data_IF_933112621183
#
_entry.id   IF_933112621183
#
_cell.length_a   1.000
_cell.length_b   1.000
_cell.length_c   1.000
_cell.angle_alpha   90.00
_cell.angle_beta   90.00
_cell.angle_gamma   90.00
#
_symmetry.space_group_name_H-M   'P 1'
#
loop_
_entity.id
_entity.type
_entity.pdbx_description
1 polymer ?
#
# COMPACT_ATOMS: atom_id res chain seq x y z
N UNK A 1 34.76 18.16 -4.89
CA UNK A 1 34.62 16.46 -4.92
C UNK A 1 34.16 15.90 -4.17
N UNK A 2 33.85 16.94 -3.01
CA UNK A 2 33.48 16.70 -1.23
C UNK A 2 32.13 16.78 -1.21
N UNK A 3 31.63 17.44 -1.79
CA UNK A 3 29.95 18.19 -1.65
C UNK A 3 28.98 16.73 -2.35
N UNK A 4 29.14 16.25 -3.06
CA UNK A 4 28.07 15.16 -3.50
C UNK A 4 28.19 13.97 -2.77
N UNK A 5 29.26 13.19 -2.48
CA UNK A 5 29.65 12.66 -1.61
C UNK A 5 28.68 12.48 -0.06
N UNK A 6 28.02 13.56 0.44
CA UNK A 6 27.77 14.33 1.35
C UNK A 6 26.31 14.15 0.82
N UNK A 7 26.02 15.07 -0.12
CA UNK A 7 24.57 14.47 -0.74
C UNK A 7 23.67 12.95 -0.86
N UNK A 8 24.28 12.23 -2.01
CA UNK A 8 24.39 11.23 -1.55
C UNK A 8 24.08 10.41 -0.46
N UNK A 9 25.05 10.45 0.66
CA UNK A 9 24.78 9.93 1.93
C UNK A 9 23.65 10.29 2.43
N UNK A 10 23.37 11.72 2.28
CA UNK A 10 21.69 12.55 2.93
C UNK A 10 21.02 11.74 2.59
N UNK A 11 21.06 11.32 1.11
CA UNK A 11 19.74 10.80 0.14
C UNK A 11 19.34 9.16 1.02
N UNK A 12 20.49 9.02 0.82
CA UNK A 12 20.43 7.14 1.78
C UNK A 12 19.76 7.52 3.32
N UNK A 13 19.86 8.44 4.02
CA UNK A 13 19.32 8.35 5.23
C UNK A 13 18.03 8.80 5.36
N UNK A 14 17.72 8.92 4.45
CA UNK A 14 15.91 9.30 3.59
C UNK A 14 15.12 8.40 3.46
N UNK A 15 15.22 7.16 3.38
CA UNK A 15 14.83 6.19 2.82
C UNK A 15 14.70 4.95 4.53
N UNK A 16 13.05 4.74 4.22
CA UNK A 16 12.24 4.02 5.40
C UNK A 16 13.13 2.34 6.02
N UNK A 17 13.97 2.14 4.47
CA UNK A 17 14.46 0.44 4.86
C UNK A 17 15.75 0.12 3.93
N UNK A 18 16.64 -0.16 3.59
CA UNK A 18 17.92 -0.42 2.75
C UNK A 18 16.97 -1.05 1.68
N UNK A 19 17.72 -0.19 0.11
CA UNK A 19 17.12 -0.47 -0.81
C UNK A 19 17.37 -2.16 -1.52
N UNK A 20 17.78 -3.18 -0.65
CA UNK A 20 18.10 -4.32 -0.55
C UNK A 20 17.13 -4.84 -0.77
N UNK A 21 16.38 -4.25 0.51
CA UNK A 21 14.75 -4.77 1.11
C UNK A 21 13.83 -5.03 0.21
N UNK A 22 13.83 -3.50 -0.19
CA UNK A 22 12.77 -3.62 -1.68
C UNK A 22 12.99 -4.54 -2.87
N UNK A 23 14.02 -4.40 -3.24
CA UNK A 23 14.40 -5.39 -4.48
C UNK A 23 14.13 -7.08 -4.04
N UNK A 24 15.14 -7.32 -3.08
CA UNK A 24 14.37 -9.10 -2.43
C UNK A 24 13.10 -9.42 -2.09
N UNK A 25 12.51 -8.10 -2.21
CA UNK A 25 11.38 -8.27 -1.75
C UNK A 25 10.50 -8.30 -3.25
N UNK A 26 11.07 -8.54 -3.88
CA UNK A 26 10.47 -7.85 -5.37
C UNK A 26 9.30 -6.86 -5.95
N UNK A 27 9.35 -5.82 -4.70
CA UNK A 27 8.70 -5.04 -4.28
C UNK A 27 8.72 -3.87 -5.59
N UNK A 28 9.35 -3.36 -6.73
CA UNK A 28 10.11 -2.74 -7.91
C UNK A 28 9.27 -3.01 -8.78
N UNK A 29 9.15 -4.65 -9.19
CA UNK A 29 8.55 -5.25 -9.95
C UNK A 29 7.20 -5.28 -10.61
N UNK A 30 7.00 -4.59 -11.58
CA UNK A 30 5.76 -4.32 -12.52
C UNK A 30 5.44 -5.48 -13.44
N UNK A 31 4.68 -5.02 -14.17
CA UNK A 31 3.80 -5.82 -15.12
C UNK A 31 5.11 -5.34 -16.82
N UNK A 32 4.55 -6.04 -17.81
CA UNK A 32 4.81 -5.27 -19.30
C UNK A 32 3.61 -4.47 -19.62
N UNK A 33 2.78 -4.07 -18.91
CA UNK A 33 1.84 -2.75 -19.33
C UNK A 33 2.08 -1.77 -18.37
N UNK A 34 1.98 -0.71 -19.00
CA UNK A 34 1.98 0.51 -18.25
C UNK A 34 0.70 1.71 -18.88
N UNK A 35 0.10 2.04 -17.84
CA UNK A 35 -0.83 2.97 -17.67
C UNK A 35 -0.39 4.41 -18.11
N UNK A 36 -0.28 5.43 -18.54
CA UNK A 36 0.04 6.69 -18.53
C UNK A 36 0.35 7.83 -17.39
N UNK A 37 -0.70 7.52 -15.96
CA UNK A 37 -0.43 7.76 -14.95
C UNK A 37 0.93 7.05 -14.51
N UNK A 38 1.33 5.67 -14.78
CA UNK A 38 2.30 4.88 -13.70
C UNK A 38 3.62 4.92 -14.16
N UNK A 39 3.65 5.50 -15.92
CA UNK A 39 4.76 5.90 -16.13
C UNK A 39 5.62 7.23 -15.71
N UNK A 40 5.32 7.68 -14.78
CA UNK A 40 5.53 8.88 -14.26
C UNK A 40 6.40 8.13 -12.81
N UNK A 41 6.27 6.79 -12.21
CA UNK A 41 7.02 5.97 -11.38
C UNK A 41 7.96 4.85 -12.12
N UNK A 42 7.98 5.21 -13.20
CA UNK A 42 8.92 4.03 -13.61
C UNK A 42 10.55 4.55 -13.86
N UNK A 43 11.09 3.52 -13.39
CA UNK A 43 12.58 3.93 -13.65
C UNK A 43 13.25 3.48 -15.06
N UNK A 44 13.04 1.94 -15.18
CA UNK A 44 13.61 1.27 -16.59
C UNK A 44 12.37 0.65 -16.56
N UNK A 45 12.91 -0.37 -18.07
CA UNK A 45 12.17 -0.79 -18.70
C UNK A 45 13.16 -2.12 -19.40
N UNK A 46 12.86 -3.56 -19.13
CA UNK A 46 13.79 -4.25 -18.94
C UNK A 46 13.46 -5.13 -20.56
N UNK A 47 14.54 -5.79 -21.24
CA UNK A 47 14.64 -6.34 -22.04
C UNK A 47 13.58 -7.37 -22.43
N UNK A 48 13.20 -7.70 -21.63
CA UNK A 48 11.79 -8.78 -21.47
C UNK A 48 10.52 -7.78 -21.83
N UNK A 49 10.49 -6.35 -21.87
CA UNK A 49 9.34 -5.30 -21.49
C UNK A 49 9.08 -5.20 -20.36
N UNK A 50 9.16 -6.07 -18.72
CA UNK A 50 8.92 -5.78 -18.02
C UNK A 50 9.77 -4.80 -17.12
N UNK A 51 8.35 -3.71 -17.14
CA UNK A 51 8.60 -2.40 -15.72
C UNK A 51 9.38 -2.16 -14.74
N UNK A 52 10.27 -1.88 -14.66
CA UNK A 52 10.52 -1.94 -13.08
C UNK A 52 10.30 -0.20 -12.72
N UNK A 53 9.45 -0.58 -11.48
CA UNK A 53 8.99 1.18 -10.58
C UNK A 53 10.49 1.81 -9.93
N UNK A 54 10.64 2.84 -9.92
CA UNK A 54 11.58 3.24 -8.81
C UNK A 54 11.37 3.29 -7.45
N UNK A 55 12.46 2.85 -6.79
CA UNK A 55 12.34 2.83 -5.58
C UNK A 55 12.30 3.96 -4.26
N UNK A 56 12.89 5.32 -4.81
CA UNK A 56 12.76 6.23 -4.27
C UNK A 56 11.03 6.68 -4.61
N UNK A 57 10.28 6.45 -5.43
CA UNK A 57 9.40 6.66 -5.77
C UNK A 57 7.97 6.11 -4.76
N UNK A 58 8.10 4.67 -4.67
CA UNK A 58 7.76 4.18 -3.99
C UNK A 58 8.03 4.75 -2.43
N UNK A 59 9.35 4.34 -1.81
CA UNK A 59 9.51 4.84 -0.67
C UNK A 59 8.58 6.37 -0.01
N UNK A 60 9.01 7.19 -1.17
CA UNK A 60 8.20 8.63 -0.86
C UNK A 60 6.56 9.02 -0.81
N UNK A 61 6.38 7.92 -1.42
CA UNK A 61 4.51 7.38 -1.48
C UNK A 61 3.94 7.13 -0.46
N UNK A 62 5.01 5.39 0.24
CA UNK A 62 4.43 4.96 1.56
C UNK A 62 4.22 6.18 2.66
N UNK A 63 5.58 7.37 2.96
CA UNK A 63 5.85 8.32 3.85
C UNK A 63 4.68 9.10 3.79
N UNK A 64 3.61 9.77 2.48
CA UNK A 64 2.89 10.41 2.10
C UNK A 64 1.53 9.58 2.26
N UNK A 65 1.36 8.60 1.81
CA UNK A 65 0.28 7.90 2.56
C UNK A 65 0.06 7.53 3.73
N UNK A 66 1.25 7.22 4.67
CA UNK A 66 1.12 7.15 6.07
C UNK A 66 0.64 7.89 6.61
N UNK A 67 1.36 9.67 6.46
CA UNK A 67 1.17 10.56 7.13
C UNK A 67 -0.30 10.93 6.11
N UNK A 68 -0.68 10.62 5.50
CA UNK A 68 -2.35 11.10 4.91
C UNK A 68 -3.14 10.04 6.13
N UNK A 69 -2.88 8.86 6.01
CA UNK A 69 -3.63 7.85 6.67
C UNK A 69 -3.73 8.13 8.13
N UNK A 70 -2.37 8.51 8.83
CA UNK A 70 -2.98 9.41 10.30
C UNK A 70 -3.63 10.31 10.68
N UNK A 71 -4.43 11.12 9.82
CA UNK A 71 -5.04 12.08 10.34
C UNK A 71 -6.39 11.72 10.44
N UNK A 72 -6.51 10.29 10.19
CA UNK A 72 -7.83 10.14 9.98
C UNK A 72 -7.80 9.09 11.28
N UNK A 73 -9.12 8.99 11.99
CA UNK A 73 -9.71 8.00 13.34
C UNK A 73 -9.28 6.62 12.80
N UNK A 74 -9.00 6.16 13.63
CA UNK A 74 -8.45 4.52 13.41
C UNK A 74 -9.78 3.77 12.56
N UNK A 75 -10.91 3.61 13.47
CA UNK A 75 -12.46 3.03 13.21
C UNK A 75 -12.74 3.84 12.04
N UNK A 76 -12.39 4.65 11.24
CA UNK A 76 -13.34 5.10 10.26
C UNK A 76 -12.51 4.97 9.19
N UNK A 77 -11.21 4.30 8.84
CA UNK A 77 -10.45 3.67 7.69
C UNK A 77 -10.48 1.96 7.17
N UNK A 78 -10.94 1.78 6.30
CA UNK A 78 -11.44 0.42 5.57
C UNK A 78 -10.54 0.25 4.63
N UNK A 79 -9.89 -0.93 4.96
CA UNK A 79 -8.63 -1.67 4.16
C UNK A 79 -9.80 -2.59 3.51
N UNK A 80 -9.54 -2.78 1.95
CA UNK A 80 -10.43 -3.33 1.43
C UNK A 80 -9.25 -4.82 0.35
N UNK A 81 -9.28 -5.77 0.61
CA UNK A 81 -8.01 -6.54 -0.23
C UNK A 81 -8.00 -7.93 -0.43
N UNK A 82 -9.17 -7.81 -1.57
CA UNK A 82 -9.47 -9.41 -2.31
C UNK A 82 -8.35 -10.37 -2.66
N UNK A 83 -7.17 -10.27 -2.88
CA UNK A 83 -6.22 -10.66 -3.48
C UNK A 83 -5.82 -11.73 -2.33
N UNK A 84 -6.06 -13.40 -2.77
CA UNK A 84 -5.28 -13.81 -1.43
C UNK A 84 -3.96 -13.86 -0.64
N UNK A 85 -2.88 -13.36 -1.44
CA UNK A 85 -1.71 -13.18 -0.67
C UNK A 85 -1.75 -11.57 -0.13
N UNK A 86 -2.69 -11.18 -0.27
CA UNK A 86 -3.30 -9.56 0.53
C UNK A 86 -3.96 -9.98 1.45
N UNK A 87 -4.57 -11.23 1.87
CA UNK A 87 -5.60 -11.28 3.15
C UNK A 87 -4.66 -10.83 4.40
N UNK A 88 -3.79 -11.49 4.32
CA UNK A 88 -2.95 -11.92 5.67
C UNK A 88 -2.35 -10.46 6.24
N UNK A 89 -1.58 -10.10 4.99
CA UNK A 89 -1.12 -8.72 5.45
C UNK A 89 -2.24 -7.38 5.48
N UNK A 90 -3.08 -7.46 4.95
CA UNK A 90 -3.80 -6.27 5.16
C UNK A 90 -4.62 -6.25 6.09
N UNK A 91 -5.05 -7.57 6.76
CA UNK A 91 -5.96 -8.03 8.09
C UNK A 91 -4.56 -7.60 9.39
N UNK A 92 -3.50 -8.15 9.30
CA UNK A 92 -2.05 -7.96 10.18
C UNK A 92 -2.16 -6.20 10.14
N UNK A 93 -2.39 -5.23 9.14
CA UNK A 93 -1.99 -4.03 9.05
C UNK A 93 -2.98 -3.27 9.39
N UNK A 94 -4.60 -3.75 9.62
CA UNK A 94 -5.98 -3.00 9.88
C UNK A 94 -5.96 -3.37 11.39
N UNK A 95 -5.38 -4.51 11.81
CA UNK A 95 -5.49 -4.59 13.04
C UNK A 95 -4.55 -3.57 14.00
N UNK A 96 -3.33 -3.61 13.48
CA UNK A 96 -2.13 -2.51 13.93
C UNK A 96 -2.69 -1.37 14.23
N UNK A 97 -2.91 -0.85 13.13
CA UNK A 97 -3.32 0.73 12.90
C UNK A 97 -5.07 0.69 13.64
N UNK A 98 -5.91 -0.05 14.28
CA UNK A 98 -7.09 -0.34 14.98
C UNK A 98 -8.09 -0.25 14.04
N UNK A 99 -7.44 -0.70 12.75
CA UNK A 99 -8.83 -0.40 11.40
C UNK A 99 -9.52 -1.54 11.03
N UNK A 100 -10.59 -1.25 10.43
CA UNK A 100 -11.51 -1.69 9.83
C UNK A 100 -11.06 -2.76 8.41
N UNK A 101 -11.20 -4.32 7.90
CA UNK A 101 -10.34 -5.02 7.02
C UNK A 101 -11.74 -5.55 6.56
N UNK A 102 -11.67 -5.67 5.25
CA UNK A 102 -13.05 -6.55 4.35
C UNK A 102 -11.84 -7.15 3.57
N UNK A 103 -11.58 -8.47 4.04
CA UNK A 103 -10.35 -9.16 3.23
C UNK A 103 -10.88 -10.46 2.43
N UNK A 104 -12.58 -10.71 2.30
CA UNK A 104 -13.05 -11.64 1.54
C UNK A 104 -13.89 -10.52 0.50
N UNK A 105 -15.06 -10.87 -0.54
CA UNK A 105 -15.62 -9.93 -1.38
C UNK A 105 -16.40 -8.96 -0.47
N UNK A 106 -16.17 -7.99 -1.35
CA UNK A 106 -16.36 -6.89 -1.13
C UNK A 106 -17.76 -7.11 -1.43
N UNK A 107 -19.08 -6.24 -0.20
CA UNK A 107 -20.43 -6.87 -0.77
C UNK A 107 -21.06 -5.47 -1.18
N UNK A 108 -21.87 -5.41 -2.10
CA UNK A 108 -22.23 -4.02 -2.66
C UNK A 108 -23.22 -3.16 -2.07
N UNK A 109 -23.27 -1.98 -1.15
CA UNK A 109 -24.14 -1.41 -0.51
C UNK A 109 -23.15 -0.75 0.92
N UNK A 110 -22.06 -1.69 0.95
CA UNK A 110 -21.32 -1.78 2.14
C UNK A 110 -20.82 -0.40 2.74
N UNK A 111 -20.32 0.87 1.59
CA UNK A 111 -20.08 2.32 2.40
C UNK A 111 -22.00 3.12 1.44
N UNK A 112 -22.46 2.52 0.84
CA UNK A 112 -23.42 3.16 0.29
C UNK A 112 -25.06 2.97 0.77
N UNK A 113 -25.11 2.20 1.74
CA UNK A 113 -26.51 1.59 2.28
C UNK A 113 -26.52 1.48 3.46
N UNK A 114 -26.68 2.34 4.22
CA UNK A 114 -27.40 2.54 5.89
C UNK A 114 -27.54 1.32 6.27
N UNK A 115 -28.85 0.47 5.39
CA UNK A 115 -30.17 -0.48 6.18
C UNK A 115 -29.30 -2.10 5.82
N UNK A 116 -27.79 -1.88 5.57
CA UNK A 116 -26.86 -2.79 5.83
C UNK A 116 -26.09 -3.18 7.07
N UNK A 117 -26.72 -4.09 7.84
CA UNK A 117 -25.63 -4.75 8.84
C UNK A 117 -23.81 -4.24 9.14
N UNK A 118 -22.98 -4.32 7.74
CA UNK A 118 -21.76 -3.98 7.24
C UNK A 118 -21.35 -2.73 7.38
N UNK A 119 -22.44 -2.00 7.37
CA UNK A 119 -22.43 -0.16 6.86
C UNK A 119 -22.12 0.37 8.13
N UNK A 120 -20.77 1.38 7.54
CA UNK A 120 -19.85 1.84 8.43
C UNK A 120 -19.79 3.15 7.99
N UNK A 121 -19.25 3.91 8.62
CA UNK A 121 -19.41 5.95 8.50
C UNK A 121 -17.89 5.60 8.27
N UNK A 122 -17.00 5.52 7.01
CA UNK A 122 -16.05 5.47 6.68
C UNK A 122 -15.62 6.79 6.18
N UNK A 123 -14.24 7.56 6.20
CA UNK A 123 -14.01 8.24 6.29
C UNK A 123 -12.72 8.35 4.98
N UNK A 124 -11.94 7.37 5.43
CA UNK A 124 -10.92 7.01 4.18
C UNK A 124 -11.22 5.16 3.94
N UNK A 125 -10.49 4.87 2.13
CA UNK A 125 -10.44 3.94 2.07
C UNK A 125 -9.41 3.59 1.72
N UNK A 126 -8.26 2.15 1.97
CA UNK A 126 -7.19 2.24 1.47
C UNK A 126 -7.92 0.83 0.66
N UNK A 127 -7.09 0.20 -0.77
CA UNK A 127 -7.23 -0.29 -1.67
C UNK A 127 -5.73 -1.40 -1.78
N UNK A 128 -5.62 -2.71 -1.95
CA UNK A 128 -4.72 -3.13 -2.02
C UNK A 128 -5.08 -3.29 -3.84
N UNK A 129 -5.98 -3.68 -4.89
CA UNK A 129 -5.81 -3.47 -6.25
C UNK A 129 -7.74 -2.96 -6.30
N UNK A 130 -6.78 -1.29 -7.36
CA UNK A 130 -8.17 -0.85 -7.76
C UNK A 130 -9.43 -1.69 -8.92
N UNK A 131 -8.62 -3.23 -9.22
CA UNK A 131 -9.05 -3.22 -10.60
C UNK A 131 -9.94 -5.04 -10.05
N UNK A 132 -9.26 -5.17 -9.32
CA UNK A 132 -10.31 -6.49 -8.45
C UNK A 132 -11.05 -5.72 -7.49
N UNK A 133 -10.97 -5.02 -6.67
CA UNK A 133 -11.48 -4.39 -5.66
C UNK A 133 -12.36 -3.00 -6.12
N UNK A 134 -12.90 -3.04 -7.45
CA UNK A 134 -13.53 -1.60 -8.09
C UNK A 134 -14.65 -1.87 -7.69
N UNK A 135 -15.51 -2.31 -7.07
CA UNK A 135 -16.51 -2.22 -6.19
C UNK A 135 -16.65 -1.15 -4.83
N UNK A 136 -15.51 -1.59 -4.58
CA UNK A 136 -15.61 -0.87 -3.01
C UNK A 136 -15.00 0.72 -3.65
N UNK A 137 -13.81 0.73 -5.16
CA UNK A 137 -13.62 2.24 -5.46
C UNK A 137 -14.76 2.62 -5.97
N UNK A 138 -16.12 1.93 -6.55
CA UNK A 138 -17.02 2.86 -7.38
C UNK A 138 -17.78 3.31 -5.82
N UNK A 139 -17.97 2.85 -4.93
CA UNK A 139 -18.65 3.26 -3.80
C UNK A 139 -18.31 4.20 -3.14
N UNK A 140 -16.99 4.15 -3.32
CA UNK A 140 -16.62 5.07 -2.13
C UNK A 140 -16.25 6.87 -3.08
N UNK A 141 -16.08 6.47 -4.62
CA UNK A 141 -16.30 7.81 -5.24
C UNK A 141 -17.52 8.60 -5.11
N UNK A 142 -18.67 7.43 -5.56
CA UNK A 142 -20.15 7.83 -5.28
C UNK A 142 -20.34 8.72 -3.82
N UNK A 143 -19.62 8.61 -2.77
CA UNK A 143 -20.03 9.11 -1.44
C UNK A 143 -18.98 10.33 -1.43
N UNK A 144 -17.90 10.20 -1.81
CA UNK A 144 -17.01 11.46 -1.84
C UNK A 144 -15.90 11.09 -0.85
N UNK A 145 -15.55 10.13 -0.46
CA UNK A 145 -14.28 9.52 0.93
C UNK A 145 -13.21 9.55 0.13
N UNK A 146 -11.83 9.90 0.05
CA UNK A 146 -10.61 9.80 -0.39
C UNK A 146 -9.80 8.28 -0.40
N UNK A 147 -9.22 7.83 -1.65
CA UNK A 147 -9.12 6.57 -1.73
C UNK A 147 -7.66 6.38 -1.71
N UNK A 148 -6.60 5.66 -0.75
CA UNK A 148 -5.64 5.27 -1.08
C UNK A 148 -5.45 3.51 -1.56
N UNK A 149 -4.73 3.76 -2.55
CA UNK A 149 -4.74 2.32 -3.29
C UNK A 149 -3.00 1.96 -3.48
N UNK A 150 -2.47 0.53 -3.58
CA UNK A 150 -1.71 0.05 -3.87
C UNK A 150 -1.99 -0.32 -5.81
N UNK A 151 -0.71 0.56 -6.41
CA UNK A 151 -0.96 0.39 -7.80
C UNK A 151 -0.14 -0.42 -8.65
N UNK A 152 -0.10 -1.37 -9.41
CA UNK A 152 0.87 -2.01 -10.18
C UNK A 152 1.27 -1.15 -11.22
N UNK A 153 2.40 -1.19 -12.69
CA UNK A 153 2.03 -0.23 -13.64
C UNK A 153 0.99 -0.53 -14.42
N UNK A 154 0.44 -1.73 -14.51
CA UNK A 154 -0.95 -1.55 -15.48
C UNK A 154 -2.07 -0.80 -15.26
N UNK A 155 -2.23 -0.33 -13.65
CA UNK A 155 -3.65 0.01 -13.37
C UNK A 155 -3.58 1.57 -13.82
N UNK A 156 -4.40 2.11 -14.31
CA UNK A 156 -5.73 3.46 -14.41
C UNK A 156 -5.17 4.86 -13.63
N UNK A 157 -5.49 4.07 -12.03
CA UNK A 157 -5.62 5.30 -11.58
C UNK A 157 -6.48 6.08 -11.30
N UNK A 158 -7.79 5.78 -12.35
CA UNK A 158 -8.94 6.71 -11.61
C UNK A 158 -9.22 6.35 -10.91
N UNK A 159 -10.13 7.37 -10.74
CA UNK A 159 -10.64 7.55 -8.76
C UNK A 159 -9.67 7.07 -7.79
N UNK A 160 -8.50 6.98 -7.68
CA UNK A 160 -7.17 6.59 -6.42
C UNK A 160 -6.67 8.37 -6.31
N UNK A 161 -7.27 8.81 -5.16
CA UNK A 161 -6.58 10.28 -5.16
C UNK A 161 -5.09 9.89 -4.27
N UNK A 162 -4.79 9.14 -3.90
CA UNK A 162 -3.39 8.72 -3.46
C UNK A 162 -2.55 7.32 -4.22
N UNK A 163 -1.69 7.25 -5.06
CA UNK A 163 -1.40 5.62 -5.25
C UNK A 163 0.36 5.79 -4.98
N UNK A 164 0.28 4.33 -4.25
CA UNK A 164 1.16 4.18 -3.99
C UNK A 164 1.64 3.30 -4.96
N UNK A 165 2.82 3.10 -5.66
CA UNK A 165 3.62 2.60 -7.15
C UNK A 165 3.93 1.41 -6.46
N UNK A 166 3.79 0.33 -6.29
CA UNK A 166 4.26 -1.04 -6.07
C UNK A 166 3.52 -2.47 -6.57
N UNK A 167 4.58 -3.46 -6.40
CA UNK A 167 3.93 -4.63 -7.04
C UNK A 167 2.95 -5.29 -5.61
N UNK A 168 1.63 -5.32 -6.55
CA UNK A 168 0.41 -5.50 -5.65
C UNK A 168 0.23 -6.95 -5.76
N UNK A 169 0.85 -7.64 -6.31
CA UNK A 169 0.52 -9.46 -6.62
C UNK A 169 1.72 -10.04 -5.97
N UNK A 170 2.68 -9.69 -5.91
CA UNK A 170 3.93 -11.07 -4.94
C UNK A 170 3.68 -10.88 -3.85
N UNK A 171 3.79 -12.35 -3.35
CA UNK A 171 3.55 -12.68 -1.58
C UNK A 171 4.29 -11.43 -0.72
N UNK A 172 5.73 -11.78 -0.95
CA UNK A 172 6.61 -10.84 -0.39
C UNK A 172 6.75 -9.81 -0.36
N UNK A 173 5.99 -9.19 -1.63
CA UNK A 173 6.09 -7.70 -2.09
C UNK A 173 4.76 -6.97 -1.31
N UNK A 174 3.60 -7.76 -1.16
CA UNK A 174 2.67 -7.50 -0.13
C UNK A 174 3.21 -6.99 1.12
N UNK A 175 3.53 -8.35 1.52
CA UNK A 175 4.32 -7.91 3.25
C UNK A 175 4.76 -7.12 3.58
N UNK A 176 6.41 -6.73 2.52
CA UNK A 176 6.74 -6.04 2.50
C UNK A 176 6.26 -4.34 2.72
N UNK A 177 5.22 -4.15 1.73
CA UNK A 177 4.70 -2.85 1.61
C UNK A 177 4.01 -2.66 2.72
N UNK A 178 3.24 -3.72 3.30
CA UNK A 178 1.72 -3.43 4.36
C UNK A 178 3.03 -3.37 5.82
N UNK A 179 4.02 -4.09 5.77
CA UNK A 179 4.91 -3.64 6.54
C UNK A 179 5.53 -2.60 6.91
N UNK A 180 5.74 -2.05 6.08
CA UNK A 180 6.43 -0.32 5.87
C UNK A 180 5.27 0.52 5.81
N UNK A 181 4.06 0.11 5.69
CA UNK A 181 3.41 1.42 5.63
C UNK A 181 2.41 0.99 6.96
N UNK A 182 2.78 -0.09 8.03
CA UNK A 182 2.23 0.02 9.59
C UNK A 182 2.89 0.68 10.29
N UNK A 183 4.11 0.26 10.20
CA UNK A 183 5.58 0.83 10.86
C UNK A 183 5.47 2.30 10.74
N UNK A 184 5.08 3.15 9.65
CA UNK A 184 5.20 4.19 8.96
C UNK A 184 4.28 4.86 9.76
N UNK A 185 2.75 4.25 9.61
CA UNK A 185 1.55 5.04 10.12
C UNK A 185 1.61 4.98 11.74
N UNK A 186 1.99 4.16 12.36
CA UNK A 186 2.46 4.17 13.53
C UNK A 186 3.24 5.05 14.46
N UNK A 187 4.56 5.61 13.52
CA UNK A 187 5.31 6.40 13.64
C UNK A 187 4.80 7.74 13.60
N UNK A 188 3.97 8.18 12.53
CA UNK A 188 3.18 9.09 12.61
C UNK A 188 2.40 9.47 13.37
N UNK A 189 1.25 8.69 14.01
CA UNK A 189 0.06 8.59 14.92
C UNK A 189 1.05 8.42 16.19
N UNK A 190 2.19 8.76 16.32
CA UNK A 190 3.45 8.76 17.53
C UNK A 190 2.82 7.37 18.58
N UNK A 191 2.37 6.91 17.80
CA UNK A 191 2.35 5.05 18.96
C UNK A 191 3.62 4.76 19.09
N UNK A 192 4.41 4.65 18.47
CA UNK A 192 6.04 4.54 18.16
C UNK A 192 6.80 5.56 17.86
N UNK A 193 7.83 5.65 18.80
CA UNK A 193 8.87 6.68 18.70
C UNK A 193 9.87 6.25 18.22
N UNK A 194 10.77 4.76 17.70
CA UNK A 194 11.53 4.94 16.75
C UNK A 194 11.09 3.43 16.26
N UNK A 195 11.54 3.04 14.94
CA UNK A 195 11.92 1.79 14.19
C UNK A 195 12.37 0.49 14.96
N UNK A 196 12.78 0.67 16.04
CA UNK A 196 13.39 -0.49 17.05
C UNK A 196 12.25 -1.20 17.30
N UNK A 197 10.96 -0.43 18.12
CA UNK A 197 10.07 -0.54 18.59
C UNK A 197 8.59 -0.95 18.06
N UNK A 198 9.06 -1.77 16.80
CA UNK A 198 8.50 -2.00 15.77
C UNK A 198 8.51 -3.77 15.75
N UNK A 199 7.99 -4.37 16.66
CA UNK A 199 8.34 -6.02 17.04
C UNK A 199 8.31 -6.81 15.64
N UNK A 200 7.10 -6.50 14.91
CA UNK A 200 7.07 -7.56 13.95
C UNK A 200 7.92 -7.49 12.99
N UNK A 201 7.87 -8.84 12.23
CA UNK A 201 8.81 -8.91 11.30
C UNK A 201 7.54 -8.99 9.77
N UNK A 202 8.65 -9.09 8.81
CA UNK A 202 8.10 -9.10 7.66
C UNK A 202 7.17 -10.49 7.16
N UNK A 203 8.04 -11.49 7.93
CA UNK A 203 7.27 -13.06 7.86
C UNK A 203 5.98 -12.94 8.59
N UNK A 204 5.65 -12.39 9.74
CA UNK A 204 4.31 -12.34 10.33
C UNK A 204 3.14 -11.54 9.70
N UNK A 205 3.55 -10.70 8.18
CA UNK A 205 2.73 -9.99 7.11
C UNK A 205 2.89 -11.00 5.95
N UNK A 206 3.56 -12.19 6.17
CA UNK A 206 3.64 -13.17 4.90
C UNK A 206 2.52 -14.10 4.78
N UNK A 207 1.63 -14.42 3.33
CA UNK A 207 0.48 -15.29 3.83
C UNK A 207 1.53 -16.70 3.38
N UNK A 208 1.08 -17.34 4.62
CA UNK A 208 1.65 -19.03 4.52
C UNK A 208 1.06 -19.55 3.27
N UNK A 209 2.19 -20.24 2.33
CA UNK A 209 1.52 -21.38 1.66
C UNK A 209 1.00 -22.37 1.80
N UNK A 210 -0.10 -22.52 1.82
CA UNK A 210 -1.30 -23.49 2.47
C UNK A 210 -0.39 -24.44 1.00
N UNK A 211 0.21 -25.93 1.32
CA UNK A 211 0.88 -27.02 0.47
C UNK A 211 -0.16 -27.43 -0.02
N UNK A 212 -0.73 -27.79 -1.08
CA UNK A 212 -1.99 -28.36 -1.66
C UNK A 212 -2.02 -30.16 -1.64
#
# INVERSE_FOLDING_TARGET
MSDLGSEFKKEEQLILAPTELYIEATLPLGTKFKSKYMKNFIYRTRPEGIHIIDVRSIDERIRIAAKFISYYESDKILVVASRPFAIKPATVFAKLIGAKAITERFLPGTLTNPSLGTYGEIELLFLNDPYQDSQALDEATKIGIPVVALCDTEHSCENVDLVIPCNNKGRRALATVYWLLARQVLREKKIIQSPEQFTYSIEDFETELVEA
#
